data_IF_828695215560
#
_entry.id   IF_828695215560
#
_cell.length_a   1.000
_cell.length_b   1.000
_cell.length_c   1.000
_cell.angle_alpha   90.00
_cell.angle_beta   90.00
_cell.angle_gamma   90.00
#
_symmetry.space_group_name_H-M   'P 1'
#
loop_
_entity.id
_entity.type
_entity.pdbx_description
1 polymer ?
#
# COMPACT_ATOMS: atom_id res chain seq x y z
N UNK A 1 -16.71 -14.77 -12.91
CA UNK A 1 -16.48 -13.76 -13.20
C UNK A 1 -15.80 -13.63 -11.75
N UNK A 2 -15.09 -13.35 -11.80
CA UNK A 2 -14.70 -12.85 -11.09
C UNK A 2 -14.29 -11.90 -10.96
N UNK A 3 -14.23 -10.76 -10.92
CA UNK A 3 -13.48 -9.67 -10.60
C UNK A 3 -12.84 -8.95 -9.74
N UNK A 4 -11.92 -9.08 -10.04
CA UNK A 4 -10.88 -8.01 -9.39
C UNK A 4 -11.13 -7.08 -8.55
N UNK A 5 -11.64 -7.30 -7.60
CA UNK A 5 -11.48 -5.78 -7.12
C UNK A 5 -10.58 -4.79 -6.65
N UNK A 6 -10.43 -3.55 -6.58
CA UNK A 6 -9.26 -3.19 -6.02
C UNK A 6 -9.57 -2.94 -4.99
N UNK A 7 -7.61 -3.19 -4.40
CA UNK A 7 -7.80 -2.44 -2.38
C UNK A 7 -8.01 -1.85 -2.38
N UNK A 8 -8.74 -1.23 -1.01
CA UNK A 8 -8.97 -0.04 -0.68
C UNK A 8 -8.59 0.29 0.50
N UNK A 9 -8.26 1.38 0.99
CA UNK A 9 -7.31 2.06 2.18
C UNK A 9 -8.13 1.15 3.61
N UNK A 10 -7.82 0.83 4.44
CA UNK A 10 -8.49 0.05 5.51
C UNK A 10 -9.04 1.36 6.88
N UNK A 11 -8.41 2.53 6.48
CA UNK A 11 -8.65 3.56 7.58
C UNK A 11 -9.64 4.74 6.94
N UNK A 12 -9.52 4.41 5.69
CA UNK A 12 -11.23 5.34 5.08
C UNK A 12 -11.63 4.74 3.79
N UNK A 13 -11.06 3.84 2.99
CA UNK A 13 -12.13 2.95 2.90
C UNK A 13 -12.01 3.77 0.82
N UNK A 14 -11.68 4.66 0.76
CA UNK A 14 -10.66 5.61 -1.14
C UNK A 14 -10.41 4.26 -1.26
N UNK A 15 -9.95 4.10 -3.04
CA UNK A 15 -8.82 2.98 -3.14
C UNK A 15 -7.37 3.05 -2.64
N UNK A 16 -6.75 2.41 -2.41
CA UNK A 16 -5.19 2.16 -2.10
C UNK A 16 -4.43 2.10 -3.12
N UNK A 17 -3.38 2.97 -3.02
CA UNK A 17 -2.20 3.59 -3.72
C UNK A 17 -1.58 2.00 -3.55
N UNK A 18 -1.43 1.39 -2.82
CA UNK A 18 -0.54 0.50 -2.21
C UNK A 18 -0.88 -0.21 -0.87
N UNK A 19 0.68 -0.88 -0.88
CA UNK A 19 0.27 -2.06 0.71
C UNK A 19 1.75 -1.18 1.52
N UNK A 20 1.21 -1.18 2.86
CA UNK A 20 2.43 -1.25 3.86
C UNK A 20 2.44 -2.44 4.59
N UNK A 21 3.57 -3.08 4.66
CA UNK A 21 3.93 -4.46 5.81
C UNK A 21 5.04 -3.73 6.87
N UNK A 22 4.25 -4.07 8.18
CA UNK A 22 5.60 -3.68 8.71
C UNK A 22 5.55 -4.35 10.10
N UNK A 23 6.19 -4.62 10.91
CA UNK A 23 6.04 -5.23 11.95
C UNK A 23 5.06 -5.32 13.02
N UNK A 24 4.13 -5.92 12.94
CA UNK A 24 3.26 -6.03 13.57
C UNK A 24 1.71 -6.10 12.87
N UNK A 25 2.27 -5.75 11.42
CA UNK A 25 0.78 -5.86 10.38
C UNK A 25 1.17 -5.27 9.25
N UNK A 26 -0.45 -5.25 8.34
CA UNK A 26 -0.30 -5.02 6.93
C UNK A 26 -1.33 -4.13 6.94
N UNK A 27 -1.07 -3.05 6.02
CA UNK A 27 -2.35 -2.52 5.46
C UNK A 27 -2.42 -1.93 4.26
N UNK A 28 -3.81 -2.10 3.73
CA UNK A 28 -3.90 -0.69 2.32
C UNK A 28 -4.27 0.16 2.55
N UNK A 29 -3.58 1.24 2.28
CA UNK A 29 -3.41 2.89 2.28
C UNK A 29 -3.96 3.28 0.94
N UNK A 30 -4.43 4.78 1.74
CA UNK A 30 -4.46 5.61 0.21
C UNK A 30 -3.44 6.45 0.03
N UNK A 31 -3.53 7.18 -0.64
CA UNK A 31 -2.58 8.73 -0.87
C UNK A 31 -2.52 9.45 0.46
N UNK A 32 -3.83 9.48 1.35
CA UNK A 32 -3.62 10.22 2.39
C UNK A 32 -3.22 9.52 3.84
N UNK A 33 -3.04 8.47 3.91
CA UNK A 33 -2.72 7.56 4.94
C UNK A 33 -1.20 7.11 4.30
N UNK A 34 -0.66 6.69 3.73
CA UNK A 34 -0.09 5.63 3.09
C UNK A 34 1.42 6.97 4.01
N UNK A 35 2.24 6.21 4.15
CA UNK A 35 3.73 6.50 4.92
C UNK A 35 4.43 7.21 3.87
N UNK A 36 5.43 8.40 4.50
CA UNK A 36 6.45 9.14 3.39
C UNK A 36 6.76 8.15 2.35
N UNK A 37 7.85 6.92 2.98
CA UNK A 37 8.71 5.66 2.14
C UNK A 37 7.50 5.05 1.34
N UNK A 38 6.10 5.07 1.17
CA UNK A 38 5.50 4.48 0.24
C UNK A 38 5.41 5.92 -1.11
N UNK A 39 4.85 6.98 -0.64
CA UNK A 39 5.18 7.53 -1.24
C UNK A 39 6.27 8.85 -1.75
N UNK A 40 7.14 8.03 -1.02
CA UNK A 40 8.19 8.15 -2.62
C UNK A 40 8.58 7.08 -3.30
N UNK A 41 7.87 5.93 -2.82
CA UNK A 41 8.53 5.20 -3.94
C UNK A 41 7.25 5.67 -6.06
N UNK A 42 7.90 5.38 -6.87
CA UNK A 42 7.20 5.12 -7.78
C UNK A 42 6.13 4.18 -8.06
N UNK A 43 5.34 4.61 -9.12
CA UNK A 43 4.27 3.64 -9.75
C UNK A 43 4.21 2.22 -10.10
N UNK A 44 4.45 1.24 -9.37
CA UNK A 44 4.56 -0.06 -9.80
C UNK A 44 5.97 -0.43 -8.91
N UNK A 45 6.48 0.36 -7.93
CA UNK A 45 7.95 0.13 -7.41
C UNK A 45 7.34 -0.47 -6.09
N UNK A 46 8.69 -1.33 -5.45
CA UNK A 46 8.34 -2.24 -4.14
C UNK A 46 9.68 -2.18 -3.59
N UNK A 47 9.65 -1.89 -2.11
CA UNK A 47 10.64 -1.82 -1.68
C UNK A 47 10.81 -2.28 -0.26
N UNK A 48 11.91 -3.11 0.03
CA UNK A 48 12.15 -4.25 1.33
C UNK A 48 12.90 -3.73 2.33
N UNK A 49 12.80 -3.20 3.28
CA UNK A 49 14.12 -2.88 4.09
C UNK A 49 13.50 -4.08 5.51
N UNK A 50 13.94 -5.20 5.54
CA UNK A 50 14.38 -5.92 6.76
C UNK A 50 12.63 -6.61 6.56
N UNK A 51 12.02 -6.53 7.96
CA UNK A 51 11.09 -7.14 8.07
C UNK A 51 9.44 -5.90 7.10
N UNK A 52 9.74 -5.18 7.03
CA UNK A 52 9.27 -4.02 6.15
C UNK A 52 9.18 -4.30 4.78
N UNK A 53 7.82 -4.16 4.21
CA UNK A 53 7.79 -4.44 2.83
C UNK A 53 6.68 -3.47 2.35
N UNK A 54 6.86 -2.10 1.02
CA UNK A 54 5.97 -1.36 0.82
C UNK A 54 6.25 -1.64 -0.76
N UNK A 55 4.75 -1.21 -0.97
CA UNK A 55 4.56 -1.71 -2.53
C UNK A 55 3.56 -0.62 -2.81
N UNK A 56 3.96 -0.17 -4.25
CA UNK A 56 3.15 1.19 -4.57
C UNK A 56 2.41 0.60 -6.41
N UNK A 57 1.15 0.72 -6.03
CA UNK A 57 0.70 0.13 -7.42
C UNK A 57 0.63 1.11 -8.48
N UNK A 58 0.67 0.51 -9.51
CA UNK A 58 0.54 1.41 -10.76
C UNK A 58 -0.35 2.16 -11.46
#
# INVERSE_FOLDING_TARGET
MIMAEKPTCERCGKIAIGFQSMEGGFEYVCQEHADSLLLALKPGEKKVYGVCVLERYS
#
